data_IF_942865067508
#
_entry.id   IF_942865067508
#
_cell.length_a   1.000
_cell.length_b   1.000
_cell.length_c   1.000
_cell.angle_alpha   90.00
_cell.angle_beta   90.00
_cell.angle_gamma   90.00
#
_symmetry.space_group_name_H-M   'P 1'
#
loop_
_entity.id
_entity.type
_entity.pdbx_description
1 polymer ?
#
# COMPACT_ATOMS: atom_id res chain seq x y z
N UNK A 1 -8.38 16.07 1.98
CA UNK A 1 -7.76 15.19 2.59
C UNK A 1 -6.79 15.30 1.56
N UNK A 2 -5.44 14.47 2.49
CA UNK A 2 -4.20 14.64 1.39
C UNK A 2 -3.28 12.94 1.92
N UNK A 3 -3.14 12.11 0.54
CA UNK A 3 -2.86 10.65 1.26
C UNK A 3 -1.50 10.58 0.32
N UNK A 4 0.07 10.58 0.89
CA UNK A 4 1.58 10.21 0.28
C UNK A 4 0.77 8.50 0.20
N UNK A 5 1.05 8.25 -0.46
CA UNK A 5 1.31 6.69 -1.08
C UNK A 5 2.81 6.27 -1.32
N UNK A 6 3.21 5.38 -0.88
CA UNK A 6 4.40 4.44 -0.91
C UNK A 6 4.56 3.38 -0.71
N UNK A 7 5.15 2.73 -1.74
CA UNK A 7 5.51 1.18 -1.83
C UNK A 7 6.66 0.74 -2.09
N UNK A 8 6.73 -0.92 -1.98
CA UNK A 8 7.64 -1.66 -2.41
C UNK A 8 9.12 -1.12 -2.37
N UNK A 9 9.77 -0.57 -1.35
CA UNK A 9 10.76 -0.38 -0.69
C UNK A 9 11.84 -1.45 -0.72
N UNK A 10 11.55 -2.82 -0.62
CA UNK A 10 12.14 -3.90 -0.42
C UNK A 10 13.75 -3.47 0.30
N UNK A 11 13.42 -2.93 1.49
CA UNK A 11 14.72 -2.84 1.96
C UNK A 11 15.95 -4.26 2.43
N UNK A 12 16.87 -4.35 2.42
CA UNK A 12 17.77 -5.07 2.57
C UNK A 12 19.67 -4.45 2.73
N UNK A 13 19.36 -4.44 4.19
CA UNK A 13 20.95 -3.99 4.57
C UNK A 13 22.14 -4.83 4.39
N UNK A 14 21.58 -6.29 4.50
CA UNK A 14 22.61 -7.27 4.36
C UNK A 14 23.14 -7.54 2.66
N UNK A 15 22.26 -6.85 1.74
CA UNK A 15 22.57 -7.22 0.73
C UNK A 15 23.48 -5.69 0.01
N UNK A 16 24.76 -5.68 -0.19
CA UNK A 16 25.45 -4.31 -0.47
C UNK A 16 24.93 -3.96 -2.19
N UNK A 17 24.19 -5.31 -3.02
CA UNK A 17 24.06 -5.01 -4.03
C UNK A 17 22.61 -3.97 -4.14
N UNK A 18 22.03 -4.03 -3.13
CA UNK A 18 20.34 -3.21 -3.39
C UNK A 18 20.47 -2.29 -2.22
N UNK A 19 21.96 -1.77 -1.86
CA UNK A 19 21.75 -0.75 -0.62
C UNK A 19 21.31 0.47 -1.03
N UNK A 20 21.00 1.04 -2.16
CA UNK A 20 20.63 1.78 -3.02
C UNK A 20 19.11 2.08 -2.51
N UNK A 21 18.20 0.95 -1.89
CA UNK A 21 17.33 1.08 -1.51
C UNK A 21 17.17 1.89 -0.39
N UNK A 22 17.90 1.91 0.47
CA UNK A 22 18.18 3.05 1.89
C UNK A 22 17.80 3.96 1.46
N UNK A 23 18.87 4.56 0.40
CA UNK A 23 18.80 5.98 0.06
C UNK A 23 17.58 6.09 -0.72
N UNK A 24 17.11 5.83 -1.37
CA UNK A 24 15.52 5.84 -1.82
C UNK A 24 14.61 6.25 -1.36
N UNK A 25 14.61 5.18 0.09
CA UNK A 25 13.58 5.33 0.96
C UNK A 25 13.24 6.69 1.63
N UNK A 26 14.92 7.05 1.97
CA UNK A 26 15.20 8.21 2.60
C UNK A 26 14.85 9.41 2.12
N UNK A 27 15.21 9.26 0.64
CA UNK A 27 14.98 10.59 0.30
C UNK A 27 13.57 10.79 0.03
N UNK A 28 12.52 9.70 -0.11
CA UNK A 28 11.08 10.07 -0.40
C UNK A 28 10.51 10.52 1.24
N UNK A 29 11.30 10.03 2.12
CA UNK A 29 10.93 10.19 3.33
C UNK A 29 10.65 12.53 3.70
N UNK A 30 12.57 12.24 3.53
CA UNK A 30 13.02 13.57 3.11
C UNK A 30 11.68 14.63 2.48
N UNK A 31 11.71 14.20 1.20
CA UNK A 31 11.07 15.16 0.13
C UNK A 31 9.07 15.15 0.84
N UNK A 32 8.48 14.17 1.54
CA UNK A 32 7.02 13.98 1.90
C UNK A 32 7.43 15.02 3.03
N UNK A 33 8.62 14.87 4.09
CA UNK A 33 8.13 16.28 5.10
C UNK A 33 8.59 17.21 4.73
N UNK A 34 8.65 17.67 3.19
CA UNK A 34 8.75 19.31 3.02
C UNK A 34 7.80 19.59 1.97
N UNK A 35 6.93 18.51 1.95
CA UNK A 35 5.58 19.14 1.05
C UNK A 35 4.85 19.90 1.98
N UNK A 36 4.45 21.26 1.28
CA UNK A 36 3.10 22.45 1.93
C UNK A 36 2.13 22.45 1.17
N UNK A 37 0.95 21.93 1.22
CA UNK A 37 0.84 21.72 2.87
C UNK A 37 1.35 19.73 2.94
N UNK A 38 1.75 19.54 4.24
CA UNK A 38 2.37 18.10 4.79
C UNK A 38 0.86 17.43 4.60
N UNK A 39 1.27 16.35 3.91
CA UNK A 39 0.18 14.79 4.04
C UNK A 39 -0.52 14.87 5.12
N UNK A 40 -2.04 14.55 5.47
CA UNK A 40 -2.43 14.10 6.38
C UNK A 40 -1.67 12.75 7.01
N UNK A 41 -1.64 11.85 5.94
CA UNK A 41 -1.33 10.68 5.87
C UNK A 41 -0.12 9.83 5.13
N UNK A 42 0.29 8.72 5.45
CA UNK A 42 1.06 8.32 4.87
C UNK A 42 0.56 6.69 4.80
N UNK A 43 0.48 6.50 3.52
CA UNK A 43 0.18 4.45 3.07
C UNK A 43 1.04 3.91 2.64
N UNK A 44 1.69 2.49 3.42
CA UNK A 44 2.68 1.89 2.76
C UNK A 44 1.87 0.61 2.34
N UNK A 45 1.73 0.81 1.10
CA UNK A 45 0.98 -0.57 0.21
C UNK A 45 1.69 -1.59 0.17
N UNK A 46 2.96 -1.93 1.33
CA UNK A 46 3.33 -3.38 1.33
C UNK A 46 4.62 -3.31 0.82
N UNK A 47 5.35 -4.71 0.95
CA UNK A 47 6.50 -5.04 0.32
C UNK A 47 8.03 -4.10 0.69
N UNK A 48 8.45 -3.57 2.33
CA UNK A 48 8.56 -3.18 3.42
C UNK A 48 10.48 -3.65 3.10
N UNK A 49 10.28 -4.77 3.61
CA UNK A 49 11.77 -5.65 3.93
C UNK A 49 11.96 -6.19 2.35
N UNK A 50 12.81 -6.94 1.83
CA UNK A 50 13.01 -8.52 1.33
C UNK A 50 12.71 -9.57 2.16
N UNK A 51 12.41 -10.26 1.87
CA UNK A 51 12.34 -11.61 2.99
C UNK A 51 11.72 -10.99 4.05
N UNK A 52 11.74 -10.03 4.85
CA UNK A 52 10.58 -9.99 5.96
C UNK A 52 11.99 -10.48 7.63
N UNK A 53 13.32 -10.01 7.38
CA UNK A 53 13.90 -10.62 8.88
C UNK A 53 14.00 -9.37 9.29
N UNK A 54 14.23 -9.53 10.73
CA UNK A 54 14.08 -8.47 11.42
C UNK A 54 14.85 -6.89 11.51
N UNK A 55 16.07 -7.67 10.87
CA UNK A 55 17.31 -6.38 11.24
C UNK A 55 16.90 -5.29 10.00
N UNK A 56 16.15 -5.64 8.68
CA UNK A 56 15.21 -5.06 7.42
C UNK A 56 13.62 -4.12 7.67
N UNK A 57 13.58 -4.40 8.85
CA UNK A 57 11.74 -3.69 9.37
C UNK A 57 13.00 -2.80 10.37
N UNK A 58 13.74 -3.51 11.32
CA UNK A 58 14.44 -2.47 12.34
C UNK A 58 14.97 -0.76 10.99
N UNK A 59 15.71 -1.25 10.04
CA UNK A 59 16.06 -0.44 9.57
C UNK A 59 14.82 0.71 8.52
N UNK A 60 13.90 -0.12 8.48
CA UNK A 60 12.40 0.23 7.56
C UNK A 60 11.95 1.38 8.68
N UNK A 61 11.70 0.75 9.75
CA UNK A 61 11.66 2.17 11.16
C UNK A 61 11.98 2.56 11.45
N UNK A 62 14.04 3.08 11.50
CA UNK A 62 14.59 4.13 11.39
C UNK A 62 14.18 5.41 10.59
N UNK A 63 13.90 4.68 9.37
CA UNK A 63 13.58 6.08 8.22
C UNK A 63 12.69 6.00 8.32
N UNK A 64 11.23 5.22 8.12
CA UNK A 64 9.88 5.74 8.23
C UNK A 64 9.63 6.43 9.78
N UNK A 65 10.39 5.76 10.45
CA UNK A 65 9.84 6.83 11.94
C UNK A 65 9.98 8.45 12.26
N UNK A 66 10.71 8.98 10.62
CA UNK A 66 11.48 10.17 10.47
C UNK A 66 9.74 11.15 9.83
N UNK A 67 8.59 10.41 9.47
CA UNK A 67 7.93 10.93 8.90
C UNK A 67 7.21 11.94 9.97
N UNK A 68 6.50 12.94 9.48
CA UNK A 68 6.28 13.99 10.42
C UNK A 68 4.42 13.86 10.23
N UNK A 69 4.07 12.97 9.43
CA UNK A 69 2.71 12.66 9.60
C UNK A 69 2.26 10.83 9.83
N UNK A 70 1.38 11.16 10.09
CA UNK A 70 0.90 9.39 10.55
C UNK A 70 1.28 8.33 9.63
N UNK A 71 1.50 7.51 10.10
CA UNK A 71 1.88 6.31 8.66
C UNK A 71 1.11 5.23 9.29
N UNK A 72 0.55 4.21 7.54
CA UNK A 72 -0.37 3.28 8.07
C UNK A 72 -0.06 2.47 7.24
N UNK A 73 0.07 0.73 7.03
CA UNK A 73 1.12 0.25 6.69
C UNK A 73 -0.23 -1.06 6.16
N UNK A 74 0.18 -1.88 5.23
CA UNK A 74 -0.71 -3.28 4.34
C UNK A 74 1.00 -4.04 4.01
N UNK A 75 0.53 -5.69 4.56
CA UNK A 75 1.76 -6.17 4.52
C UNK A 75 1.57 -6.76 2.93
N UNK A 76 2.55 -6.82 2.27
CA UNK A 76 3.03 -7.31 0.95
C UNK A 76 3.53 -8.44 1.10
N UNK A 77 4.13 -9.27 -0.22
CA UNK A 77 4.63 -10.98 -0.31
C UNK A 77 5.77 -11.16 0.02
N UNK A 78 6.76 -10.21 0.26
CA UNK A 78 7.99 -9.93 0.81
C UNK A 78 7.92 -9.74 2.24
N UNK A 79 6.70 -9.40 2.93
CA UNK A 79 6.61 -9.21 4.72
C UNK A 79 6.22 -10.08 5.53
N UNK A 80 7.36 -10.35 6.34
CA UNK A 80 6.26 -11.20 7.60
C UNK A 80 5.62 -10.21 8.47
N UNK A 81 4.46 -11.04 8.36
CA UNK A 81 3.20 -9.98 9.56
C UNK A 81 3.54 -10.15 10.87
N UNK A 82 4.21 -11.33 11.53
CA UNK A 82 5.09 -11.05 12.64
C UNK A 82 5.54 -9.82 12.97
N UNK A 83 6.56 -9.97 12.21
CA UNK A 83 7.72 -8.70 12.26
C UNK A 83 7.12 -7.34 12.14
N UNK A 84 6.20 -7.11 10.89
CA UNK A 84 5.78 -6.01 11.38
C UNK A 84 5.06 -5.43 12.21
N UNK A 85 3.95 -6.79 12.70
CA UNK A 85 3.79 -6.22 14.51
C UNK A 85 4.61 -6.12 15.40
N UNK A 86 6.01 -6.83 15.30
CA UNK A 86 6.59 -6.60 16.23
C UNK A 86 7.58 -5.08 16.42
N UNK A 87 8.36 -4.66 14.89
CA UNK A 87 8.50 -3.50 14.85
C UNK A 87 7.86 -2.28 14.64
N UNK A 88 7.03 -2.69 14.44
CA UNK A 88 5.71 -0.98 14.66
C UNK A 88 4.74 -1.20 15.72
N UNK A 89 4.97 -1.74 16.78
CA UNK A 89 4.14 -2.12 18.32
C UNK A 89 3.41 -0.37 18.53
N UNK A 90 3.60 0.65 18.56
CA UNK A 90 3.04 2.06 18.64
C UNK A 90 1.78 1.77 17.91
N UNK A 91 1.38 1.66 16.73
CA UNK A 91 0.54 1.46 16.08
C UNK A 91 -0.51 0.47 16.73
N UNK A 92 -1.27 1.33 17.67
CA UNK A 92 -2.62 0.41 18.06
C UNK A 92 -3.57 -0.32 16.70
N UNK A 93 -3.46 -0.12 15.74
CA UNK A 93 -4.04 -0.94 14.62
C UNK A 93 -3.28 -2.57 14.49
N UNK A 94 -2.15 -2.36 14.82
CA UNK A 94 -1.43 -3.60 14.31
C UNK A 94 -2.08 -4.57 15.89
N UNK A 95 -3.06 -5.28 16.19
CA UNK A 95 -3.23 -6.40 16.90
C UNK A 95 -2.50 -6.96 16.98
N UNK A 96 -1.99 -7.90 18.14
CA UNK A 96 -0.93 -9.62 17.77
C UNK A 96 -2.01 -10.36 17.90
N UNK A 97 -3.23 -10.34 18.58
CA UNK A 97 -4.17 -11.27 18.14
C UNK A 97 -4.89 -11.60 17.27
N UNK A 98 -4.71 -10.66 15.66
CA UNK A 98 -5.28 -10.83 14.84
C UNK A 98 -4.40 -11.94 13.83
N UNK A 99 -5.07 -12.86 12.99
CA UNK A 99 -4.47 -13.62 12.23
C UNK A 99 -3.84 -12.93 11.17
N UNK A 100 -4.65 -11.36 10.55
CA UNK A 100 -4.30 -10.78 9.17
C UNK A 100 -4.05 -9.52 9.84
N UNK A 101 -2.68 -8.68 9.05
CA UNK A 101 -3.06 -7.33 9.35
C UNK A 101 -3.76 -6.42 8.86
N UNK A 102 -5.23 -6.22 8.49
CA UNK A 102 -6.34 -5.54 8.47
C UNK A 102 -7.50 -4.97 9.42
N UNK A 103 -7.51 -3.54 9.00
CA UNK A 103 -7.78 -2.23 10.34
C UNK A 103 -8.86 -1.50 9.45
N UNK A 104 -9.11 -0.79 10.26
CA UNK A 104 -9.55 0.53 9.97
C UNK A 104 -9.23 1.50 10.57
N UNK A 105 -9.47 3.04 9.71
CA UNK A 105 -8.92 4.33 10.09
C UNK A 105 -9.82 4.92 10.52
N UNK A 106 -10.44 5.47 11.06
CA UNK A 106 -11.83 6.58 11.56
C UNK A 106 -11.31 8.14 11.72
N UNK A 107 -9.99 8.26 11.72
CA UNK A 107 -10.08 9.54 12.02
C UNK A 107 -9.84 10.62 10.71
N UNK A 108 -9.52 10.42 9.80
CA UNK A 108 -10.08 11.53 8.84
C UNK A 108 -11.12 11.32 8.11
N UNK A 109 -11.28 12.36 6.78
CA UNK A 109 -12.51 12.67 6.26
C UNK A 109 -12.83 11.84 5.29
N UNK A 110 -11.66 11.22 4.98
CA UNK A 110 -12.40 9.42 4.32
C UNK A 110 -11.80 8.50 5.56
N UNK A 111 -12.36 7.45 5.28
CA UNK A 111 -12.26 6.20 5.96
C UNK A 111 -11.09 5.81 5.14
N UNK A 112 -9.69 4.83 6.22
CA UNK A 112 -8.99 4.33 5.08
C UNK A 112 -9.09 3.15 5.67
N UNK A 113 -8.54 1.89 5.33
CA UNK A 113 -9.46 0.60 5.53
C UNK A 113 -7.81 -0.22 4.81
N UNK A 114 -6.93 -0.90 5.51
CA UNK A 114 -5.85 -1.79 5.12
C UNK A 114 -6.68 -3.00 5.12
N UNK A 115 -5.89 -3.92 4.07
CA UNK A 115 -6.38 -5.05 3.82
C UNK A 115 -5.35 -5.97 3.51
N UNK A 116 -5.24 -6.89 4.37
CA UNK A 116 -4.01 -7.90 3.87
C UNK A 116 -4.52 -8.67 2.93
N UNK A 117 -3.38 -8.83 2.05
CA UNK A 117 -3.64 -9.57 0.39
C UNK A 117 -2.50 -10.62 0.48
N UNK A 118 -1.60 -10.51 1.65
CA UNK A 118 -0.69 -11.64 1.82
C UNK A 118 -1.28 -13.23 1.89
N UNK A 119 -0.27 -13.75 0.77
CA UNK A 119 -0.82 -15.75 0.57
C UNK A 119 0.78 -15.78 1.58
N UNK A 120 0.34 -16.93 2.31
CA UNK A 120 1.84 -17.58 3.35
C UNK A 120 1.99 -18.94 2.36
N UNK A 121 1.67 -19.13 1.01
CA UNK A 121 2.00 -20.24 0.16
C UNK A 121 2.79 -19.95 -1.28
N UNK A 122 2.50 -18.26 -1.84
CA UNK A 122 2.83 -17.67 -2.99
C UNK A 122 3.40 -15.96 -2.57
N UNK A 123 3.85 -15.79 -3.91
CA UNK A 123 4.22 -13.81 -4.18
C UNK A 123 2.48 -13.74 -4.65
N UNK A 124 1.70 -14.26 -4.38
CA UNK A 124 0.55 -13.62 -5.59
C UNK A 124 -0.48 -12.88 -4.25
N UNK A 125 -1.58 -12.59 -4.29
CA UNK A 125 -2.26 -11.88 -3.82
C UNK A 125 -3.32 -13.18 -3.33
N UNK A 126 -3.71 -13.19 -2.21
CA UNK A 126 -5.28 -14.09 -1.81
C UNK A 126 -5.98 -13.06 -0.47
N UNK A 127 -7.15 -13.69 -1.18
CA UNK A 127 -8.36 -12.91 -0.08
C UNK A 127 -9.77 -14.40 0.29
N UNK A 128 -9.28 -14.61 1.41
CA UNK A 128 -10.24 -15.53 1.74
C UNK A 128 -11.39 -15.61 2.89
N UNK A 129 -12.53 -15.85 2.76
CA UNK A 129 -13.33 -15.54 3.87
C UNK A 129 -13.78 -15.80 4.90
N UNK A 130 -12.47 -15.59 5.30
CA UNK A 130 -12.53 -15.20 6.94
C UNK A 130 -12.21 -12.90 6.69
N UNK A 131 -10.98 -12.88 5.60
CA UNK A 131 -10.98 -11.73 5.17
C UNK A 131 -12.24 -10.97 4.79
N UNK A 132 -12.83 -11.63 3.78
CA UNK A 132 -14.11 -11.00 3.36
C UNK A 132 -14.92 -10.87 4.29
N UNK A 133 -15.23 -11.33 5.18
CA UNK A 133 -16.45 -11.17 6.66
C UNK A 133 -15.67 -10.20 7.48
N UNK A 134 -14.61 -10.17 7.12
CA UNK A 134 -14.08 -8.83 8.40
C UNK A 134 -14.58 -7.50 7.75
N UNK A 135 -13.71 -7.70 6.42
CA UNK A 135 -14.26 -6.69 5.49
C UNK A 135 -15.50 -6.10 5.65
N UNK A 136 -16.84 -6.76 5.20
CA UNK A 136 -18.16 -6.86 5.08
C UNK A 136 -18.85 -6.22 6.35
N UNK A 137 -18.14 -6.56 7.66
CA UNK A 137 -18.68 -6.16 9.07
C UNK A 137 -18.17 -4.92 9.32
N UNK A 138 -16.74 -4.32 8.70
CA UNK A 138 -16.06 -3.19 8.45
C UNK A 138 -16.78 -2.00 8.08
N UNK A 139 -16.86 -2.24 6.88
CA UNK A 139 -18.01 -1.74 6.09
C UNK A 139 -19.52 -0.86 6.49
N UNK A 140 -19.83 -1.95 7.28
CA UNK A 140 -21.32 -2.29 7.47
C UNK A 140 -21.28 -1.27 8.86
N UNK A 141 -20.26 -0.89 9.22
CA UNK A 141 -19.75 -0.32 11.08
C UNK A 141 -20.74 1.80 10.53
N UNK A 142 -20.14 1.98 9.49
CA UNK A 142 -20.20 3.37 8.57
C UNK A 142 -20.30 3.34 7.30
N UNK A 143 -21.65 3.13 6.86
CA UNK A 143 -22.11 3.59 5.37
C UNK A 143 -21.89 4.60 4.44
N UNK A 144 -22.16 5.57 5.63
CA UNK A 144 -22.24 6.90 4.98
C UNK A 144 -20.67 8.13 4.54
N UNK A 145 -19.88 7.22 5.59
CA UNK A 145 -18.20 8.05 5.29
C UNK A 145 -17.80 7.76 4.04
N UNK A 146 -17.16 8.71 3.35
CA UNK A 146 -16.31 8.14 1.91
C UNK A 146 -15.33 6.83 2.65
N UNK A 147 -14.87 5.95 1.76
CA UNK A 147 -13.81 4.94 2.38
C UNK A 147 -12.70 4.93 1.06
N UNK A 148 -11.74 4.88 1.23
CA UNK A 148 -10.85 3.97 0.82
C UNK A 148 -10.34 2.96 0.92
N UNK A 149 -9.73 1.85 0.29
CA UNK A 149 -9.09 0.46 0.96
C UNK A 149 -7.64 0.52 0.15
N UNK A 150 -7.10 0.04 1.17
CA UNK A 150 -5.59 -0.06 1.12
C UNK A 150 -5.20 -1.72 0.56
N UNK A 151 -4.15 -2.35 -0.20
CA UNK A 151 -3.71 -3.11 -0.34
C UNK A 151 -2.41 -2.96 -1.22
N UNK A 152 -1.78 -4.46 -0.95
CA UNK A 152 -0.30 -4.91 -1.96
C UNK A 152 -0.62 -5.54 -3.12
N UNK A 153 -1.52 -6.25 -3.49
CA UNK A 153 -1.79 -6.81 -4.33
C UNK A 153 -2.53 -6.22 -5.30
N UNK A 154 -2.84 -6.03 -6.76
CA UNK A 154 -4.05 -5.55 -7.22
C UNK A 154 -4.86 -6.12 -7.93
N UNK A 155 -6.03 -6.06 -7.54
CA UNK A 155 -7.53 -7.09 -7.60
C UNK A 155 -7.56 -7.15 -9.20
N UNK A 156 -6.83 -6.88 -10.23
CA UNK A 156 -6.98 -6.26 -11.67
C UNK A 156 -6.01 -6.86 -12.65
N UNK A 157 -6.41 -7.23 -13.70
CA UNK A 157 -5.30 -7.58 -14.49
C UNK A 157 -4.35 -6.06 -15.09
N UNK A 158 -2.98 -6.79 -15.01
CA UNK A 158 -1.90 -5.75 -15.62
C UNK A 158 -1.79 -6.71 -16.96
N UNK A 159 -2.18 -6.33 -17.83
CA UNK A 159 -1.56 -6.72 -19.30
C UNK A 159 -0.76 -6.76 -19.65
N UNK A 160 0.32 -5.83 -19.55
CA UNK A 160 1.89 -6.27 -19.74
C UNK A 160 2.79 -6.86 -19.00
N UNK A 161 2.14 -7.37 -17.83
CA UNK A 161 2.83 -8.10 -16.63
C UNK A 161 3.08 -9.60 -17.21
N UNK A 162 4.02 -10.44 -16.99
CA UNK A 162 4.63 -11.67 -16.96
C UNK A 162 3.35 -12.99 -16.61
N UNK A 163 2.79 -12.31 -15.34
CA UNK A 163 1.30 -12.66 -14.66
C UNK A 163 0.88 -11.51 -14.58
N UNK A 164 -0.52 -11.50 -15.72
CA UNK A 164 -1.35 -10.51 -15.89
C UNK A 164 -2.49 -10.48 -14.49
N UNK A 165 -2.72 -11.65 -14.08
CA UNK A 165 -3.20 -11.78 -12.76
C UNK A 165 -2.22 -11.95 -11.19
N UNK A 166 -2.60 -11.21 -10.57
CA UNK A 166 -2.16 -10.83 -9.68
C UNK A 166 -2.14 -11.33 -8.01
N UNK A 167 -3.09 -12.13 -8.46
CA UNK A 167 -3.70 -13.25 -7.24
C UNK A 167 -3.65 -14.81 -7.71
N UNK A 168 -3.27 -15.44 -6.82
CA UNK A 168 -3.19 -16.76 -6.78
C UNK A 168 -4.35 -17.60 -7.36
N UNK A 169 -5.71 -17.02 -7.53
CA UNK A 169 -7.11 -17.46 -8.40
C UNK A 169 -7.56 -16.68 -8.87
N UNK A 170 -9.03 -17.06 -9.73
CA UNK A 170 -9.86 -16.06 -9.64
C UNK A 170 -11.02 -16.33 -8.32
N UNK A 171 -10.80 -16.91 -7.45
CA UNK A 171 -11.65 -17.00 -6.67
C UNK A 171 -11.61 -16.16 -5.32
N UNK A 172 -10.14 -15.63 -5.34
CA UNK A 172 -10.00 -14.72 -4.07
C UNK A 172 -9.96 -13.57 -4.68
N UNK A 173 -10.36 -12.81 -6.03
CA UNK A 173 -10.73 -11.96 -6.48
C UNK A 173 -11.98 -11.28 -6.47
N UNK A 174 -12.82 -13.01 -6.65
CA UNK A 174 -14.10 -13.47 -6.60
C UNK A 174 -14.69 -12.83 -5.26
N UNK A 175 -14.40 -13.05 -4.13
CA UNK A 175 -14.14 -13.20 -2.68
C UNK A 175 -14.28 -11.41 -2.16
N UNK A 176 -13.22 -10.98 -2.42
CA UNK A 176 -12.62 -9.27 -2.41
C UNK A 176 -14.00 -8.41 -3.36
N UNK A 177 -14.22 -8.56 -4.51
CA UNK A 177 -15.34 -8.33 -5.58
C UNK A 177 -16.54 -8.20 -4.62
N UNK A 178 -16.78 -9.19 -4.44
CA UNK A 178 -18.05 -9.16 -3.83
C UNK A 178 -18.41 -9.09 -1.90
N UNK A 179 -17.30 -8.76 -1.53
CA UNK A 179 -17.02 -8.03 -0.40
C UNK A 179 -17.66 -6.66 -0.94
N UNK A 180 -17.23 -5.94 -1.86
CA UNK A 180 -17.64 -4.52 -2.31
C UNK A 180 -18.27 -4.37 -2.94
N UNK A 181 -19.71 -5.54 -3.17
CA UNK A 181 -20.54 -5.73 -3.92
C UNK A 181 -21.72 -4.49 -3.18
N UNK A 182 -22.01 -3.33 -4.26
CA UNK A 182 -22.81 -2.31 -3.08
C UNK A 182 -22.78 -1.42 -2.33
N UNK A 183 -21.19 -1.61 -2.13
CA UNK A 183 -20.69 -0.74 -1.13
C UNK A 183 -20.38 0.72 -1.83
N UNK A 184 -21.30 1.30 -2.10
CA UNK A 184 -21.25 2.64 -3.28
C UNK A 184 -20.40 4.01 -2.38
N UNK A 185 -20.40 3.73 -0.95
CA UNK A 185 -19.57 4.93 -0.20
C UNK A 185 -17.78 4.29 0.12
N UNK A 186 -17.38 3.29 -0.93
CA UNK A 186 -16.32 2.45 -1.26
C UNK A 186 -15.62 3.40 -2.50
N UNK A 187 -14.73 4.03 -2.47
CA UNK A 187 -14.53 5.32 -3.63
C UNK A 187 -13.26 5.40 -4.16
N UNK A 188 -12.19 4.33 -3.61
CA UNK A 188 -11.30 4.24 -4.41
C UNK A 188 -10.59 2.78 -3.91
N UNK A 189 -9.54 2.46 -4.03
CA UNK A 189 -8.68 1.26 -3.91
C UNK A 189 -7.11 1.58 -4.26
N UNK A 190 -6.00 1.74 -3.26
CA UNK A 190 -4.56 1.66 -3.50
C UNK A 190 -3.80 0.64 -3.50
N UNK A 191 -3.03 0.21 -4.41
CA UNK A 191 -1.82 -1.28 -4.68
C UNK A 191 -0.84 -0.88 -4.64
N UNK A 192 0.18 -1.77 -4.43
CA UNK A 192 1.91 -1.60 -4.98
C UNK A 192 2.27 -3.03 -5.60
N UNK A 193 2.80 -4.23 -5.66
CA UNK A 193 3.40 -5.24 -5.92
C UNK A 193 3.58 -5.34 -7.40
N UNK A 194 2.69 -4.02 -8.44
CA UNK A 194 2.86 -4.36 -9.76
C UNK A 194 4.24 -3.35 -9.95
N UNK A 195 5.20 -2.68 -9.29
CA UNK A 195 6.42 -1.92 -9.26
C UNK A 195 5.90 -0.69 -10.42
N UNK A 196 4.74 -0.41 -11.53
CA UNK A 196 4.09 -0.07 -12.14
C UNK A 196 3.22 1.28 -11.94
N UNK A 197 3.18 2.53 -12.44
CA UNK A 197 1.85 3.30 -12.08
C UNK A 197 0.85 2.60 -13.52
N UNK A 198 -0.13 2.15 -13.29
CA UNK A 198 -1.14 1.37 -13.19
C UNK A 198 -2.67 1.74 -12.77
N UNK A 199 -3.46 1.22 -13.59
CA UNK A 199 -5.17 1.94 -13.19
C UNK A 199 -5.96 0.94 -13.17
N UNK A 200 -6.84 0.52 -12.75
CA UNK A 200 -7.91 -0.79 -13.13
C UNK A 200 -8.79 -0.25 -12.51
N UNK A 201 -10.20 -1.21 -11.88
CA UNK A 201 -10.94 -1.36 -11.22
C UNK A 201 -10.74 -3.19 -10.48
N UNK A 202 -12.23 -2.56 -9.49
CA UNK A 202 -12.23 -3.96 -8.80
C UNK A 202 -13.87 -3.90 -8.61
N UNK A 203 -14.61 -4.29 -9.31
CA UNK A 203 -16.47 -4.20 -9.49
C UNK A 203 -16.22 -2.87 -10.19
N UNK A 204 -16.95 -1.88 -8.90
CA UNK A 204 -17.24 -0.47 -9.62
C UNK A 204 -16.16 0.40 -8.43
N UNK A 205 -15.00 0.44 -8.07
CA UNK A 205 -14.42 0.79 -7.56
C UNK A 205 -13.18 1.11 -8.23
N UNK A 206 -12.66 2.45 -8.71
CA UNK A 206 -11.27 2.51 -9.46
C UNK A 206 -10.19 2.10 -8.24
N UNK A 207 -9.39 1.37 -8.88
CA UNK A 207 -8.10 1.19 -8.69
C UNK A 207 -6.62 1.61 -8.95
N UNK A 208 -5.99 1.79 -8.11
CA UNK A 208 -4.40 2.43 -9.16
C UNK A 208 -3.45 1.46 -8.37
N UNK A 209 -2.22 1.07 -9.09
CA UNK A 209 -0.96 0.92 -8.21
C UNK A 209 -0.26 1.91 -8.36
N UNK A 210 0.67 2.29 -7.34
CA UNK A 210 2.29 3.34 -7.11
C UNK A 210 3.05 2.23 -7.85
N UNK A 211 4.03 3.03 -8.26
CA UNK A 211 5.79 2.79 -8.89
C UNK A 211 6.74 2.41 -7.16
N UNK A 212 7.04 1.06 -7.78
CA UNK A 212 8.20 1.10 -6.63
C UNK A 212 8.96 2.21 -6.39
N UNK A 213 9.29 2.38 -4.78
CA UNK A 213 10.21 3.58 -4.29
C UNK A 213 11.59 3.09 -5.01
N UNK A 214 12.14 1.86 -4.33
CA UNK A 214 13.10 1.04 -5.19
C UNK A 214 13.25 1.20 -6.39
N UNK A 215 14.18 2.41 -6.74
CA UNK A 215 14.56 2.33 -8.22
C UNK A 215 14.80 1.32 -9.01
N UNK A 216 15.93 0.12 -8.39
CA UNK A 216 16.16 -0.64 -9.27
C UNK A 216 15.59 -2.17 -9.56
N UNK A 217 14.00 -1.92 -9.13
CA UNK A 217 12.87 -2.61 -9.59
C UNK A 217 11.83 -2.65 -10.23
N UNK A 218 11.89 -1.15 -10.02
CA UNK A 218 10.59 0.11 -10.54
C UNK A 218 11.00 -0.65 -11.93
N UNK A 219 9.74 -0.62 -12.85
CA UNK A 219 9.12 -1.36 -13.83
C UNK A 219 7.88 0.21 -14.44
N UNK A 220 7.72 0.12 -16.02
CA UNK A 220 7.31 0.99 -16.66
C UNK A 220 8.22 1.93 -16.78
N UNK A 221 7.61 3.01 -17.98
CA UNK A 221 8.22 4.28 -18.36
C UNK A 221 7.67 5.26 -18.12
N UNK A 222 9.13 5.69 -17.77
CA UNK A 222 9.14 7.04 -16.92
C UNK A 222 9.51 8.80 -17.78
N UNK A 223 9.22 10.02 -17.43
CA UNK A 223 9.82 10.60 -17.67
C UNK A 223 11.46 10.95 -17.29
N UNK A 224 12.42 11.23 -18.31
CA UNK A 224 13.65 10.94 -17.52
C UNK A 224 14.02 11.49 -16.37
N UNK A 225 13.16 12.85 -15.86
CA UNK A 225 13.71 13.27 -14.77
C UNK A 225 13.43 12.62 -13.71
N UNK A 226 12.42 11.28 -14.08
CA UNK A 226 12.51 10.04 -12.48
C UNK A 226 12.92 9.06 -12.71
N UNK A 227 13.71 8.89 -13.63
CA UNK A 227 14.73 7.96 -13.61
C UNK A 227 15.94 7.54 -12.88
N UNK A 228 16.45 8.40 -12.16
CA UNK A 228 17.02 8.02 -10.62
C UNK A 228 16.78 8.80 -9.64
N UNK A 229 15.67 8.90 -9.74
CA UNK A 229 14.87 9.97 -8.23
C UNK A 229 13.77 8.27 -7.75
N UNK A 230 13.86 8.20 -6.68
CA UNK A 230 12.76 7.42 -6.34
C UNK A 230 11.69 8.27 -6.09
N UNK A 231 10.26 7.87 -6.51
CA UNK A 231 8.87 8.13 -6.92
C UNK A 231 7.92 7.53 -5.81
N UNK A 232 6.91 8.27 -5.50
CA UNK A 232 5.75 8.06 -4.83
C UNK A 232 4.17 8.69 -5.39
N UNK A 233 3.25 8.47 -4.89
CA UNK A 233 2.12 9.26 -5.50
C UNK A 233 1.46 10.13 -3.91
N UNK A 234 0.46 11.06 -4.56
CA UNK A 234 0.16 12.09 -3.83
C UNK A 234 -1.27 11.80 -3.98
N UNK A 235 -2.42 11.60 -3.32
CA UNK A 235 -3.40 11.31 -3.22
C UNK A 235 -4.51 12.65 -2.86
N UNK A 236 -5.04 13.92 -3.60
CA UNK A 236 -5.65 14.60 -2.62
C UNK A 236 -7.28 14.19 -2.95
N UNK A 237 -8.30 14.22 -1.84
CA UNK A 237 -9.37 14.18 -2.01
C UNK A 237 -10.36 15.74 -1.51
N UNK A 238 -11.29 15.28 -2.99
CA UNK A 238 -12.30 16.64 -2.58
C UNK A 238 -13.81 15.72 -2.99
N UNK A 239 -14.47 16.22 -1.76
CA UNK A 239 -15.99 15.53 -2.16
C UNK A 239 -16.74 15.52 -3.69
N UNK A 240 -16.18 16.68 -4.54
CA UNK A 240 -17.04 17.38 -5.53
C UNK A 240 -16.30 16.47 -6.51
N UNK A 241 -14.93 16.05 -5.95
CA UNK A 241 -14.09 15.85 -7.43
C UNK A 241 -13.79 14.05 -7.33
N UNK A 242 -14.27 13.46 -6.23
CA UNK A 242 -13.23 12.35 -5.55
C UNK A 242 -11.55 12.61 -5.20
N UNK A 243 -10.83 12.05 -5.91
CA UNK A 243 -9.69 11.59 -5.72
C UNK A 243 -8.97 11.99 -6.72
N UNK A 244 -8.15 12.86 -7.19
CA UNK A 244 -6.67 13.27 -8.20
C UNK A 244 -5.64 12.95 -7.38
N UNK A 245 -4.97 12.34 -8.33
CA UNK A 245 -3.63 11.67 -8.35
C UNK A 245 -2.33 12.52 -9.02
N UNK A 246 -1.37 12.66 -8.38
CA UNK A 246 -0.08 13.51 -8.70
C UNK A 246 1.25 12.00 -8.34
N UNK A 247 1.81 11.70 -9.73
CA UNK A 247 3.55 10.85 -9.74
C UNK A 247 3.99 11.89 -8.97
N UNK A 248 4.77 11.76 -7.92
CA UNK A 248 6.54 12.95 -7.33
C UNK A 248 7.34 12.18 -7.83
N UNK A 249 8.02 12.65 -8.34
CA UNK A 249 9.89 12.35 -8.09
C UNK A 249 10.30 12.92 -6.98
N UNK A 250 10.64 12.50 -5.68
CA UNK A 250 11.48 13.01 -4.73
C UNK A 250 12.99 13.51 -5.04
N UNK A 251 13.30 14.23 -4.49
CA UNK A 251 13.99 15.65 -4.80
C UNK A 251 15.41 15.32 -4.18
#
# INVERSE_FOLDING_TARGET
MIIAQISDTHLDPEDPKVSSRILDLERCVADINRLDPLPDVVIHTGDIAHNGTPIKYKEALRILGRLRCPLYISAGNRDDRGEIRRHFPQERYLLPDTQFIQYPIECFDVRLIALDTLSETTNMGNFCKVRADSLRRTLAEDCNKPTAIFMHHPPFEIKDSKFPLQFDNQEAITMLSNALEGQCHVIRAFCGHSHRDVTGNISSVPASCVPSVAIDVRLGVFPQSFKTKPVYQIHKYNSHQGFLTETRAAS
#
